data_IF_371274002798
#
_entry.id   IF_371274002798
#
_cell.length_a   1.000
_cell.length_b   1.000
_cell.length_c   1.000
_cell.angle_alpha   90.00
_cell.angle_beta   90.00
_cell.angle_gamma   90.00
#
_symmetry.space_group_name_H-M   'P 1'
#
loop_
_entity.id
_entity.type
_entity.pdbx_description
1 polymer ?
#
# COMPACT_ATOMS: atom_id res chain seq x y z
N UNK A 1 -4.50 -8.30 6.84
CA UNK A 1 -5.32 -8.40 6.18
C UNK A 1 -5.45 -7.08 4.90
N UNK A 2 -4.62 -5.95 5.26
CA UNK A 2 -4.75 -4.73 3.65
C UNK A 2 -5.69 -4.55 3.26
N UNK A 3 -6.11 -4.24 1.98
CA UNK A 3 -7.53 -4.40 1.24
C UNK A 3 -8.44 -5.36 1.50
N UNK A 4 -8.37 -6.20 2.41
CA UNK A 4 -9.32 -7.38 2.29
C UNK A 4 -9.87 -6.95 3.76
N UNK A 5 -9.83 -5.81 4.65
CA UNK A 5 -9.79 -5.39 5.86
C UNK A 5 -11.63 -4.98 5.36
N UNK A 6 -11.84 -4.22 4.44
CA UNK A 6 -13.20 -4.07 3.78
C UNK A 6 -14.16 -4.85 4.12
N UNK A 7 -13.93 -5.87 3.53
CA UNK A 7 -14.87 -7.91 4.13
C UNK A 7 -14.87 -8.26 5.17
N UNK A 8 -14.46 -7.50 6.24
CA UNK A 8 -14.00 -8.34 7.80
C UNK A 8 -14.87 -7.53 8.80
N UNK A 9 -15.60 -8.40 9.45
CA UNK A 9 -15.72 -7.62 10.67
C UNK A 9 -14.45 -6.88 12.17
N UNK A 10 -14.96 -6.05 12.74
CA UNK A 10 -13.89 -5.58 13.46
C UNK A 10 -13.25 -6.82 14.68
N UNK A 11 -14.13 -7.85 14.65
CA UNK A 11 -13.69 -9.29 15.19
C UNK A 11 -12.63 -9.83 14.93
N UNK A 12 -13.21 -10.32 13.68
CA UNK A 12 -11.89 -10.73 12.54
C UNK A 12 -10.69 -10.20 12.54
N UNK A 13 -11.14 -8.77 12.35
CA UNK A 13 -9.68 -8.08 11.57
C UNK A 13 -9.05 -7.79 12.64
N UNK A 14 -9.29 -8.08 14.12
CA UNK A 14 -8.37 -7.83 15.11
C UNK A 14 -6.88 -8.64 15.33
N UNK A 15 -6.13 -7.76 16.07
CA UNK A 15 -4.54 -9.07 16.32
C UNK A 15 -5.23 -8.71 17.95
N UNK A 16 -5.19 -10.18 18.78
CA UNK A 16 -4.59 -10.50 20.10
C UNK A 16 -3.49 -10.57 20.06
N UNK A 17 -3.29 -9.59 21.15
CA UNK A 17 -1.53 -9.99 22.06
C UNK A 17 -1.74 -10.96 23.13
N UNK A 18 -1.20 -11.68 23.10
CA UNK A 18 -0.89 -12.71 23.84
C UNK A 18 0.70 -12.55 24.73
N UNK A 19 0.81 -13.62 25.88
CA UNK A 19 1.94 -13.31 26.61
C UNK A 19 2.20 -14.65 26.83
N UNK A 20 3.28 -15.25 25.81
CA UNK A 20 4.01 -16.54 26.03
C UNK A 20 5.32 -16.32 26.20
N UNK A 21 5.44 -17.24 27.19
CA UNK A 21 6.96 -17.50 27.91
C UNK A 21 7.83 -16.22 27.96
N UNK A 22 6.75 -15.69 28.84
CA UNK A 22 7.30 -13.74 29.77
C UNK A 22 7.12 -12.77 28.45
N UNK A 23 7.31 -12.93 27.31
CA UNK A 23 7.47 -12.32 25.98
C UNK A 23 6.23 -12.04 25.95
N UNK A 24 5.72 -10.65 25.10
CA UNK A 24 4.67 -10.30 24.37
C UNK A 24 4.44 -11.04 23.05
N UNK A 25 3.70 -11.67 22.70
CA UNK A 25 3.20 -12.54 21.34
C UNK A 25 2.19 -12.17 21.11
N UNK A 26 2.12 -12.07 19.30
CA UNK A 26 0.79 -11.26 18.79
C UNK A 26 0.40 -13.16 17.84
N UNK A 27 -0.88 -13.19 17.56
CA UNK A 27 -1.62 -14.36 17.30
C UNK A 27 -2.02 -13.98 15.58
N UNK A 28 -1.86 -13.18 15.33
CA UNK A 28 -2.16 -12.11 13.40
C UNK A 28 -1.37 -11.16 13.52
N UNK A 29 -0.92 -10.62 12.22
CA UNK A 29 -0.28 -9.44 12.40
C UNK A 29 -1.85 -8.97 10.88
N UNK A 30 -2.70 -8.72 11.19
CA UNK A 30 -3.85 -7.96 10.83
C UNK A 30 -3.67 -6.69 10.29
N UNK A 31 -2.97 -5.57 11.21
CA UNK A 31 -2.75 -4.45 11.17
C UNK A 31 -1.43 -4.60 10.47
N UNK A 32 -0.60 -5.16 9.66
CA UNK A 32 0.56 -5.43 9.00
C UNK A 32 1.82 -4.32 9.95
N UNK A 33 1.76 -4.70 11.32
CA UNK A 33 2.85 -4.31 11.74
C UNK A 33 2.94 -3.08 12.37
N UNK A 34 1.67 -1.93 11.84
CA UNK A 34 1.66 -0.48 12.78
C UNK A 34 -0.11 -0.32 13.34
N UNK A 35 -0.25 -0.29 14.28
CA UNK A 35 -1.30 -0.43 15.16
C UNK A 35 -1.63 1.12 15.72
N UNK A 36 -2.47 1.88 15.47
CA UNK A 36 -2.91 3.19 15.79
C UNK A 36 -1.60 4.17 15.48
N UNK A 37 -0.90 4.10 14.05
CA UNK A 37 0.06 4.92 14.21
C UNK A 37 1.85 4.27 14.54
N UNK A 38 1.66 3.04 15.68
CA UNK A 38 2.50 3.21 16.63
C UNK A 38 3.30 1.67 15.88
N UNK A 39 4.59 1.15 15.48
CA UNK A 39 4.96 -0.17 15.24
C UNK A 39 4.96 -0.86 16.47
N UNK A 40 4.57 -2.06 16.07
CA UNK A 40 4.17 -3.13 17.20
C UNK A 40 5.57 -4.02 17.40
N UNK A 41 6.33 -3.92 16.77
CA UNK A 41 7.47 -4.89 16.76
C UNK A 41 7.22 -5.78 15.97
N UNK A 42 6.07 -5.85 15.01
CA UNK A 42 6.14 -7.08 13.98
C UNK A 42 6.75 -6.88 12.50
N UNK A 43 6.66 -7.50 11.65
CA UNK A 43 7.17 -7.35 10.35
C UNK A 43 5.86 -6.33 9.34
N UNK A 44 6.60 -5.16 8.90
CA UNK A 44 5.07 -4.09 8.53
C UNK A 44 4.89 -4.35 7.16
N UNK A 45 3.87 -4.70 6.88
CA UNK A 45 3.27 -5.20 5.67
C UNK A 45 2.38 -4.08 4.95
N UNK A 46 2.76 -3.72 3.71
CA UNK A 46 2.32 -2.49 2.85
C UNK A 46 1.62 -3.04 1.90
N UNK A 47 0.06 -2.69 1.58
CA UNK A 47 -0.11 -2.93 0.16
C UNK A 47 -0.59 -1.58 -0.63
N UNK A 48 -0.41 -1.52 -1.71
CA UNK A 48 -1.32 -0.05 -2.31
C UNK A 48 -1.71 -0.48 -3.68
N UNK A 49 -2.75 -0.16 -4.14
CA UNK A 49 -3.16 -0.08 -5.42
C UNK A 49 -2.59 0.33 -6.30
N UNK A 50 -2.16 0.09 -7.50
CA UNK A 50 -2.08 0.35 -8.88
C UNK A 50 -3.02 0.58 -9.81
N UNK A 51 -3.58 1.75 -10.31
CA UNK A 51 -4.34 1.95 -11.38
C UNK A 51 -3.29 1.36 -12.97
N UNK A 52 -4.01 0.44 -12.96
CA UNK A 52 -4.20 0.63 -14.39
C UNK A 52 -3.78 1.28 -15.65
N UNK A 53 -2.59 1.28 -16.49
CA UNK A 53 -2.48 2.37 -16.94
C UNK A 53 -3.51 3.05 -18.47
N UNK A 54 -4.14 3.83 -18.50
CA UNK A 54 -5.21 4.15 -18.90
C UNK A 54 -4.64 4.45 -20.80
N UNK A 55 -3.45 4.55 -21.16
CA UNK A 55 -3.25 4.29 -22.65
C UNK A 55 -3.07 3.33 -22.90
N UNK A 56 -3.68 2.45 -23.63
CA UNK A 56 -4.12 1.15 -23.96
C UNK A 56 -4.47 1.17 -25.50
N UNK A 57 -3.85 0.26 -26.23
CA UNK A 57 -3.93 0.01 -27.80
C UNK A 57 -5.91 0.25 -27.98
N UNK A 58 -6.67 -0.19 -27.26
CA UNK A 58 -7.93 -0.13 -27.44
C UNK A 58 -8.64 0.63 -27.75
N UNK A 59 -9.72 0.54 -29.01
CA UNK A 59 -10.18 2.15 -29.39
C UNK A 59 -10.95 2.48 -28.12
N UNK A 60 -11.48 3.27 -28.16
CA UNK A 60 -12.59 3.78 -26.86
C UNK A 60 -13.51 5.02 -27.64
N UNK A 61 -14.58 4.71 -26.91
CA UNK A 61 -15.61 6.11 -27.44
C UNK A 61 -14.94 7.18 -26.61
N UNK A 62 -15.53 8.64 -27.37
CA UNK A 62 -15.16 9.94 -26.95
C UNK A 62 -15.38 10.36 -27.81
N UNK A 63 -15.33 11.88 -26.97
CA UNK A 63 -16.06 13.33 -28.26
C UNK A 63 -14.94 13.70 -28.49
N UNK A 64 -14.96 14.62 -29.96
CA UNK A 64 -14.15 15.23 -30.58
C UNK A 64 -14.34 16.75 -30.12
N UNK A 65 -12.91 17.83 -30.55
CA UNK A 65 -13.53 19.03 -29.88
C UNK A 65 -14.50 19.90 -30.43
N UNK A 66 -15.49 19.28 -31.41
CA UNK A 66 -17.22 19.98 -31.34
C UNK A 66 -17.87 19.19 -30.91
N UNK A 67 -17.75 18.11 -29.99
CA UNK A 67 -18.70 17.83 -29.01
C UNK A 67 -19.47 16.67 -29.77
N UNK A 68 -18.65 16.28 -30.70
CA UNK A 68 -19.30 15.28 -31.50
C UNK A 68 -18.63 13.82 -31.48
N UNK A 69 -19.63 12.87 -31.18
CA UNK A 69 -19.00 11.36 -30.76
C UNK A 69 -17.86 10.88 -31.95
N UNK A 70 -16.58 10.64 -30.90
CA UNK A 70 -15.98 9.61 -32.14
C UNK A 70 -15.39 8.53 -30.93
N UNK A 71 -14.31 8.04 -31.71
CA UNK A 71 -13.46 6.66 -31.47
C UNK A 71 -11.85 7.77 -31.62
N UNK A 72 -10.89 6.78 -30.31
CA UNK A 72 -9.68 6.96 -30.11
C UNK A 72 -8.70 5.77 -30.12
N UNK A 73 -7.97 5.65 -30.33
CA UNK A 73 -7.38 4.58 -29.97
C UNK A 73 -5.64 5.09 -29.63
N UNK A 74 -5.18 5.25 -28.82
CA UNK A 74 -3.77 5.51 -28.55
C UNK A 74 -2.82 4.80 -29.50
N UNK A 75 -2.06 5.18 -30.36
CA UNK A 75 -0.48 4.13 -30.38
C UNK A 75 0.78 4.76 -29.90
N UNK A 76 1.40 3.40 -29.45
CA UNK A 76 2.94 3.63 -28.95
C UNK A 76 2.88 2.60 -28.09
N UNK A 77 4.28 2.84 -27.60
CA UNK A 77 4.44 2.09 -26.45
C UNK A 77 4.66 2.35 -25.34
N UNK A 78 3.37 0.85 -24.53
CA UNK A 78 3.27 1.37 -22.89
C UNK A 78 3.43 0.60 -22.15
N UNK A 79 3.66 0.86 -20.85
CA UNK A 79 4.30 -0.95 -19.76
C UNK A 79 2.86 -1.50 -19.65
N UNK A 80 2.56 -2.41 -19.88
CA UNK A 80 1.66 -3.34 -19.84
C UNK A 80 1.33 -3.33 -18.22
N UNK A 81 2.05 -3.57 -17.21
CA UNK A 81 1.82 -2.94 -16.13
C UNK A 81 2.77 -2.19 -14.90
N UNK A 82 2.56 -1.09 -14.61
CA UNK A 82 3.30 -0.41 -13.86
C UNK A 82 3.69 -0.73 -12.68
N UNK A 83 2.31 -1.71 -11.55
CA UNK A 83 2.87 -2.07 -10.39
C UNK A 83 4.22 -2.81 -9.74
N UNK A 84 4.93 -3.60 -11.07
CA UNK A 84 6.19 -4.22 -11.23
C UNK A 84 7.20 -3.08 -10.67
N UNK A 85 6.85 -1.70 -11.19
CA UNK A 85 8.21 -1.31 -10.73
C UNK A 85 8.01 -0.22 -9.71
N UNK A 86 6.59 -0.47 -9.29
CA UNK A 86 6.06 0.53 -8.52
C UNK A 86 6.17 -0.19 -6.90
N UNK A 87 6.87 -1.74 -7.12
CA UNK A 87 7.29 -2.25 -5.67
C UNK A 87 8.42 -1.61 -5.36
N UNK A 88 9.71 -1.44 -5.65
CA UNK A 88 10.91 -0.58 -5.43
C UNK A 88 11.03 0.66 -5.30
N UNK A 89 9.70 1.37 -5.37
CA UNK A 89 9.16 2.45 -5.64
C UNK A 89 8.75 2.58 -4.41
N UNK A 90 7.62 2.02 -4.36
CA UNK A 90 6.85 2.01 -2.78
C UNK A 90 8.23 1.11 -1.35
N UNK A 91 9.21 0.79 -1.69
CA UNK A 91 10.02 0.33 -0.83
C UNK A 91 11.05 1.16 -0.17
N UNK A 92 11.01 1.66 -1.05
CA UNK A 92 12.48 2.89 -1.10
C UNK A 92 11.35 4.29 -0.63
N UNK A 93 10.09 4.33 -0.66
CA UNK A 93 9.36 5.33 -0.01
C UNK A 93 9.64 4.81 1.32
N UNK A 94 8.98 3.75 1.81
CA UNK A 94 9.07 2.85 3.34
C UNK A 94 10.21 3.61 4.12
N UNK A 95 11.16 2.99 3.46
CA UNK A 95 12.18 3.41 4.59
C UNK A 95 12.84 4.65 4.65
N UNK A 96 12.74 5.60 3.35
CA UNK A 96 12.41 6.85 4.04
C UNK A 96 11.80 7.61 4.98
N UNK A 97 10.26 6.87 5.01
CA UNK A 97 9.35 7.02 6.40
C UNK A 97 9.79 6.66 7.78
N UNK A 98 10.38 5.55 7.47
CA UNK A 98 10.58 4.71 8.94
C UNK A 98 12.05 5.23 9.20
N UNK A 99 12.81 5.61 8.76
CA UNK A 99 14.28 6.18 8.87
C UNK A 99 14.40 7.44 9.41
N UNK A 100 12.67 8.36 8.85
CA UNK A 100 12.80 9.83 9.35
C UNK A 100 11.86 9.69 11.01
N UNK A 101 11.16 8.51 11.18
CA UNK A 101 10.40 8.26 12.36
C UNK A 101 11.44 8.00 13.47
N UNK A 102 12.59 7.13 12.61
CA UNK A 102 13.37 6.20 14.11
C UNK A 102 14.03 7.41 14.52
N UNK A 103 15.04 8.44 13.14
CA UNK A 103 15.42 9.39 13.65
C UNK A 103 14.73 10.33 14.68
N UNK A 104 13.73 10.75 14.65
CA UNK A 104 12.74 12.27 15.66
C UNK A 104 12.45 11.03 16.80
N UNK A 105 12.37 9.28 16.90
CA UNK A 105 12.42 8.55 18.42
C UNK A 105 13.91 8.92 18.50
N UNK A 106 14.97 9.11 17.85
CA UNK A 106 16.31 9.06 18.83
C UNK A 106 16.39 10.45 19.21
N UNK A 107 15.94 11.35 18.29
CA UNK A 107 16.12 12.69 19.24
C UNK A 107 15.69 12.98 19.83
N UNK A 108 14.24 12.69 20.53
CA UNK A 108 13.51 12.65 21.98
C UNK A 108 13.80 11.99 23.31
N UNK A 109 14.34 10.51 22.57
CA UNK A 109 14.60 9.55 23.90
C UNK A 109 16.17 9.05 23.46
N UNK A 110 16.72 8.98 24.75
CA UNK A 110 18.32 8.36 24.76
C UNK A 110 17.73 6.95 24.37
N UNK A 111 18.31 6.30 23.24
CA UNK A 111 18.25 5.10 22.99
C UNK A 111 19.79 4.72 23.06
#
# INVERSE_FOLDING_TARGET
>A
SGMNSAMLTGEENSDEILKKKGKTSFKSNNAGGILGGISTGQEINVSFAVKPTSSILSSRKTIDRFGKNTTISVKGRHDPCVGIRAVPIGEAMMHCVILDHYLMNAAQNKI
#
